data_IF_593273545437
#
_entry.id   IF_593273545437
#
_cell.length_a   1.000
_cell.length_b   1.000
_cell.length_c   1.000
_cell.angle_alpha   90.00
_cell.angle_beta   90.00
_cell.angle_gamma   90.00
#
_symmetry.space_group_name_H-M   'P 1'
#
loop_
_entity.id
_entity.type
_entity.pdbx_description
1 polymer ?
#
# COMPACT_ATOMS: atom_id res chain seq x y z
N UNK A 1 74.88 -21.34 -10.36
CA UNK A 1 73.81 -21.51 -9.00
C UNK A 1 72.49 -20.94 -8.75
N UNK A 2 71.53 -21.67 -8.79
CA UNK A 2 71.13 -22.90 -9.00
C UNK A 2 70.11 -22.82 -8.68
N UNK A 3 68.50 -23.54 -9.00
CA UNK A 3 66.90 -24.09 -9.62
C UNK A 3 67.35 -24.68 -8.24
N UNK A 4 65.73 -24.38 -7.64
CA UNK A 4 64.93 -25.46 -7.93
C UNK A 4 63.45 -25.08 -8.81
N UNK A 5 62.30 -25.30 -9.29
CA UNK A 5 62.24 -26.66 -9.98
C UNK A 5 62.25 -27.61 -8.89
N UNK A 6 60.25 -27.67 -8.82
CA UNK A 6 59.50 -28.65 -9.21
C UNK A 6 57.83 -28.61 -8.70
N UNK A 7 56.93 -28.38 -9.30
CA UNK A 7 56.26 -29.45 -10.27
C UNK A 7 55.05 -29.89 -9.36
N UNK A 8 53.83 -29.70 -9.57
CA UNK A 8 52.61 -30.66 -9.72
C UNK A 8 51.28 -30.28 -10.28
N UNK A 9 51.34 -30.10 -12.03
CA UNK A 9 50.06 -31.33 -12.24
C UNK A 9 48.34 -30.91 -11.62
N UNK A 10 47.58 -31.17 -12.57
CA UNK A 10 47.07 -31.32 -13.43
C UNK A 10 45.82 -31.03 -14.16
N UNK A 11 45.44 -30.58 -15.05
CA UNK A 11 44.28 -30.50 -15.38
C UNK A 11 43.28 -29.71 -16.26
N UNK A 12 43.30 -30.31 -17.47
CA UNK A 12 42.69 -30.71 -18.80
C UNK A 12 41.29 -30.51 -19.14
N UNK A 13 40.56 -29.38 -19.36
CA UNK A 13 38.47 -29.52 -19.40
C UNK A 13 38.23 -28.04 -19.94
N UNK A 14 38.31 -28.48 -21.46
CA UNK A 14 37.57 -27.78 -22.76
C UNK A 14 35.65 -26.95 -22.41
N UNK A 15 35.86 -25.93 -22.52
CA UNK A 15 34.22 -25.63 -22.87
C UNK A 15 33.19 -25.17 -22.26
N UNK A 16 32.36 -24.47 -22.17
CA UNK A 16 31.94 -23.13 -20.96
C UNK A 16 31.63 -21.78 -21.36
N UNK A 17 31.59 -21.59 -22.60
CA UNK A 17 30.75 -19.74 -22.57
C UNK A 17 29.22 -20.18 -22.18
N UNK A 18 29.33 -19.60 -20.93
CA UNK A 18 28.62 -19.16 -19.50
C UNK A 18 28.13 -17.90 -20.53
N UNK A 19 27.54 -17.40 -21.59
CA UNK A 19 26.86 -16.95 -21.75
C UNK A 19 25.41 -16.26 -20.64
N UNK A 20 26.15 -15.93 -19.87
CA UNK A 20 25.39 -15.31 -18.87
C UNK A 20 24.26 -14.43 -19.25
N UNK A 21 22.88 -15.07 -18.99
CA UNK A 21 22.06 -14.43 -19.34
C UNK A 21 20.92 -12.99 -18.99
N UNK A 22 21.21 -12.34 -19.54
CA UNK A 22 20.94 -11.20 -19.50
C UNK A 22 19.94 -10.72 -18.08
N UNK A 23 20.36 -10.38 -17.26
CA UNK A 23 19.42 -10.36 -16.21
C UNK A 23 18.55 -8.75 -15.71
N UNK A 24 16.97 -9.08 -16.68
CA UNK A 24 16.81 -7.74 -16.99
C UNK A 24 15.81 -8.08 -15.59
N UNK A 25 16.78 -7.70 -14.36
CA UNK A 25 16.11 -7.51 -12.76
C UNK A 25 15.91 -5.68 -13.13
N UNK A 26 14.31 -5.56 -13.14
CA UNK A 26 13.60 -5.10 -12.92
C UNK A 26 14.51 -4.08 -11.75
N UNK A 27 14.73 -2.76 -11.78
CA UNK A 27 15.46 -1.69 -10.79
C UNK A 27 14.61 -1.94 -9.90
N UNK A 28 14.71 -2.39 -8.57
CA UNK A 28 13.85 -2.22 -7.16
C UNK A 28 14.75 -1.17 -6.84
N UNK A 29 13.92 0.06 -6.04
CA UNK A 29 14.28 0.73 -4.89
C UNK A 29 13.47 0.99 -3.91
N UNK A 30 14.38 0.02 -2.94
CA UNK A 30 13.62 0.65 -1.87
C UNK A 30 13.41 1.95 -0.68
N UNK A 31 12.42 2.36 0.25
CA UNK A 31 13.02 3.60 1.10
C UNK A 31 14.14 3.33 1.75
N UNK A 32 14.59 4.55 2.17
CA UNK A 32 15.49 4.74 2.55
C UNK A 32 14.88 4.22 4.25
N UNK A 33 16.00 4.01 5.34
CA UNK A 33 15.08 3.55 6.38
C UNK A 33 14.62 4.58 7.18
N UNK A 34 15.28 5.36 7.45
CA UNK A 34 14.64 7.16 7.89
C UNK A 34 13.40 6.99 7.73
N UNK A 35 12.86 7.30 6.20
CA UNK A 35 11.24 7.13 5.86
C UNK A 35 10.34 6.37 6.46
N UNK A 36 11.19 5.28 5.99
CA UNK A 36 10.39 3.34 6.40
C UNK A 36 9.86 3.40 8.17
N UNK A 37 10.73 4.41 8.88
CA UNK A 37 10.07 3.96 10.14
C UNK A 37 9.40 4.77 10.67
N UNK A 38 9.16 6.30 9.89
CA UNK A 38 7.96 6.75 10.13
C UNK A 38 6.48 6.84 9.35
N UNK A 39 6.72 5.99 8.21
CA UNK A 39 5.68 5.63 7.51
C UNK A 39 4.81 5.22 8.42
N UNK A 40 3.26 5.27 8.23
CA UNK A 40 1.97 4.39 8.16
C UNK A 40 2.21 3.55 8.04
N UNK A 41 2.78 2.72 7.08
CA UNK A 41 3.16 1.89 6.74
C UNK A 41 4.75 1.07 6.73
N UNK A 42 5.01 0.63 7.40
CA UNK A 42 6.85 0.50 7.39
C UNK A 42 7.19 -0.56 6.66
N UNK A 43 6.68 -1.60 5.97
CA UNK A 43 7.31 -2.70 5.01
C UNK A 43 5.87 -2.99 4.08
N UNK A 44 6.57 -3.59 3.00
CA UNK A 44 5.35 -4.03 2.22
C UNK A 44 5.31 -5.39 2.32
N UNK A 45 5.24 -6.05 3.68
CA UNK A 45 4.87 -7.29 4.23
C UNK A 45 3.60 -6.72 4.67
N UNK A 46 3.68 -5.68 5.61
CA UNK A 46 2.25 -5.17 6.11
C UNK A 46 1.65 -4.78 5.48
N UNK A 47 2.23 -3.43 4.24
CA UNK A 47 1.01 -3.36 3.50
C UNK A 47 0.37 -4.53 2.35
N UNK A 48 0.97 -5.70 2.54
CA UNK A 48 0.37 -6.60 2.08
C UNK A 48 -0.68 -7.37 2.70
N UNK A 49 -0.46 -7.55 4.22
CA UNK A 49 -1.30 -7.49 5.13
C UNK A 49 -2.39 -6.92 5.51
N UNK A 50 -2.43 -4.89 5.34
CA UNK A 50 -3.89 -4.43 5.36
C UNK A 50 -4.23 -4.72 3.81
N UNK A 51 -3.77 -4.78 2.93
CA UNK A 51 -4.35 -5.10 1.34
C UNK A 51 -5.33 -6.24 2.03
N UNK A 52 -4.88 -7.26 2.15
CA UNK A 52 -5.43 -8.45 2.26
C UNK A 52 -6.84 -7.92 3.00
N UNK A 53 -6.70 -7.78 4.49
CA UNK A 53 -7.73 -7.05 5.06
C UNK A 53 -8.70 -6.48 4.47
N UNK A 54 -8.56 -5.53 3.99
CA UNK A 54 -8.92 -4.70 3.00
C UNK A 54 -10.13 -5.19 2.19
N UNK A 55 -9.74 -6.39 1.34
CA UNK A 55 -10.52 -7.32 0.39
C UNK A 55 -11.02 -8.27 0.97
N UNK A 56 -10.82 -8.88 2.02
CA UNK A 56 -11.24 -10.12 2.95
C UNK A 56 -12.73 -9.62 3.60
N UNK A 57 -11.96 -8.54 4.61
CA UNK A 57 -13.07 -8.08 5.51
C UNK A 57 -13.04 -6.55 5.29
N UNK A 58 -14.28 -6.13 4.11
CA UNK A 58 -14.07 -5.15 4.11
C UNK A 58 -15.00 -4.04 4.94
N UNK A 59 -15.79 -4.71 5.58
CA UNK A 59 -16.86 -3.94 6.53
C UNK A 59 -16.13 -3.44 7.71
N UNK A 60 -15.22 -4.55 8.56
CA UNK A 60 -14.43 -4.11 9.38
C UNK A 60 -13.09 -3.08 9.17
N UNK A 61 -12.36 -3.57 8.44
CA UNK A 61 -11.36 -2.39 7.49
C UNK A 61 -11.85 -1.10 7.16
N UNK A 62 -12.81 -1.29 6.48
CA UNK A 62 -13.24 0.22 5.81
C UNK A 62 -13.73 1.27 6.85
N UNK A 63 -14.69 0.19 8.00
CA UNK A 63 -15.54 0.47 8.92
C UNK A 63 -14.61 1.03 10.05
N UNK A 64 -13.07 0.51 9.99
CA UNK A 64 -12.62 1.38 11.40
C UNK A 64 -12.03 3.03 10.71
N UNK A 65 -11.38 2.51 9.30
CA UNK A 65 -11.83 4.40 8.79
C UNK A 65 -12.79 5.31 8.84
N UNK A 66 -13.49 4.60 8.50
CA UNK A 66 -14.92 5.50 8.53
C UNK A 66 -15.47 6.11 9.62
N UNK A 67 -14.85 5.71 10.74
CA UNK A 67 -15.06 6.59 12.13
C UNK A 67 -14.04 7.41 11.70
N UNK A 68 -13.14 7.12 11.38
CA UNK A 68 -12.64 8.84 11.54
C UNK A 68 -12.70 9.78 10.97
N UNK A 69 -13.53 9.89 10.57
CA UNK A 69 -14.27 11.06 9.87
C UNK A 69 -15.84 11.24 10.68
N UNK A 70 -15.99 12.46 10.63
CA UNK A 70 -17.79 12.84 10.67
C UNK A 70 -18.87 12.05 9.94
N UNK A 71 -19.59 11.74 10.75
CA UNK A 71 -20.88 11.69 9.97
C UNK A 71 -21.72 11.64 10.76
N UNK A 72 -23.06 12.44 9.77
CA UNK A 72 -24.29 13.27 11.12
C UNK A 72 -25.08 12.20 11.19
N UNK A 73 -24.89 11.41 10.05
CA UNK A 73 -25.53 9.84 10.48
C UNK A 73 -25.11 8.89 10.14
N UNK A 74 -24.52 8.18 11.52
CA UNK A 74 -23.80 6.66 10.87
C UNK A 74 -24.74 5.86 10.11
N UNK A 75 -23.99 4.35 9.51
CA UNK A 75 -23.95 4.33 8.86
C UNK A 75 -24.97 2.85 9.40
N UNK A 76 -25.92 2.51 9.29
CA UNK A 76 -27.22 1.94 9.99
C UNK A 76 -27.14 0.90 8.89
N UNK A 77 -26.68 0.41 7.77
CA UNK A 77 -26.91 -0.65 6.25
C UNK A 77 -26.39 -1.61 6.21
N UNK A 78 -25.59 -2.37 5.33
CA UNK A 78 -24.91 -2.93 5.00
C UNK A 78 -23.93 -1.94 4.56
N UNK A 79 -22.53 -2.48 4.73
CA UNK A 79 -21.56 -1.39 4.63
C UNK A 79 -21.05 -1.86 3.24
N UNK A 80 -21.07 -2.26 2.32
CA UNK A 80 -20.64 -2.34 0.97
C UNK A 80 -21.89 -3.43 0.51
N UNK A 81 -22.26 -3.19 -0.63
CA UNK A 81 -23.33 -3.99 -1.41
C UNK A 81 -22.57 -3.24 -2.92
N UNK A 82 -22.63 -4.53 -3.54
CA UNK A 82 -22.29 -4.41 -5.62
C UNK A 82 -23.02 -5.14 -6.38
N UNK A 83 -23.42 -5.04 -7.07
CA UNK A 83 -23.47 -6.03 -8.49
C UNK A 83 -23.03 -5.46 -9.76
N UNK A 84 -21.80 -6.56 -9.79
CA UNK A 84 -21.09 -6.17 -11.51
C UNK A 84 -21.71 -7.18 -12.26
N UNK A 85 -22.89 -8.05 -12.01
CA UNK A 85 -22.78 -9.40 -12.99
C UNK A 85 -24.38 -8.35 -14.03
N UNK A 86 -23.79 -8.50 -15.21
CA UNK A 86 -24.94 -8.19 -15.85
C UNK A 86 -26.26 -9.19 -15.98
N UNK A 87 -25.97 -10.13 -15.77
CA UNK A 87 -27.09 -11.24 -16.45
C UNK A 87 -28.18 -11.24 -15.07
N UNK A 88 -27.55 -10.85 -13.62
CA UNK A 88 -28.11 -10.46 -12.44
C UNK A 88 -29.15 -9.46 -12.17
N UNK A 89 -29.10 -8.61 -13.03
CA UNK A 89 -29.06 -7.41 -13.09
C UNK A 89 -28.86 -6.00 -12.75
N UNK A 90 -29.50 -4.91 -12.40
CA UNK A 90 -28.43 -3.94 -12.89
C UNK A 90 -27.25 -3.49 -12.22
N UNK A 91 -26.08 -3.31 -12.53
CA UNK A 91 -24.70 -2.89 -12.16
C UNK A 91 -24.94 -1.73 -10.87
N UNK A 92 -24.53 -2.05 -10.04
CA UNK A 92 -24.80 -0.79 -8.92
C UNK A 92 -23.38 -1.34 -7.68
N UNK A 93 -23.62 -0.12 -6.92
CA UNK A 93 -22.24 -0.36 -6.20
C UNK A 93 -22.44 1.00 -5.19
N UNK A 94 -23.12 0.41 -3.93
CA UNK A 94 -23.79 1.20 -2.80
C UNK A 94 -22.62 1.05 -1.71
N UNK A 95 -22.39 2.52 -0.90
CA UNK A 95 -21.28 2.34 0.27
C UNK A 95 -21.83 2.89 1.51
N UNK A 96 -22.16 2.13 2.94
CA UNK A 96 -21.84 2.87 3.40
C UNK A 96 -23.79 3.48 3.85
N UNK A 97 -24.54 2.97 3.02
CA UNK A 97 -26.10 2.75 2.67
C UNK A 97 -26.71 3.76 4.17
N UNK A 98 -27.47 5.01 3.96
CA UNK A 98 -27.71 5.49 4.95
C UNK A 98 -27.11 6.21 6.12
N UNK A 99 -25.70 6.20 5.47
CA UNK A 99 -24.68 7.03 6.22
C UNK A 99 -24.94 8.51 5.25
N UNK A 100 -24.66 9.41 6.16
CA UNK A 100 -25.14 10.81 6.00
C UNK A 100 -23.61 11.88 6.55
N UNK A 101 -22.69 12.81 5.77
CA UNK A 101 -21.90 13.32 6.12
C UNK A 101 -22.38 15.19 5.21
N UNK A 102 -21.26 16.15 5.34
CA UNK A 102 -21.07 16.89 4.78
C UNK A 102 -19.42 17.37 4.38
N UNK A 103 -19.28 17.40 3.23
CA UNK A 103 -17.51 17.06 2.64
C UNK A 103 -16.97 18.59 3.60
N UNK A 104 -17.61 19.42 3.54
CA UNK A 104 -17.19 20.80 4.01
C UNK A 104 -16.66 20.51 5.64
N UNK A 105 -17.39 19.98 6.07
CA UNK A 105 -17.63 19.79 7.26
C UNK A 105 -16.48 19.08 7.62
N UNK A 106 -16.34 17.86 7.09
CA UNK A 106 -15.11 17.02 7.38
C UNK A 106 -13.67 17.97 7.26
N UNK A 107 -13.12 18.90 5.79
CA UNK A 107 -12.30 19.22 5.55
C UNK A 107 -12.00 21.07 6.31
N UNK A 108 -13.40 21.18 6.83
CA UNK A 108 -12.75 22.59 7.06
C UNK A 108 -13.59 22.54 8.58
N UNK A 109 -14.79 23.10 8.88
CA UNK A 109 -15.10 22.60 10.13
C UNK A 109 -14.44 22.13 11.43
N UNK A 110 -14.33 20.96 11.24
CA UNK A 110 -14.19 20.02 12.17
C UNK A 110 -12.35 20.16 12.00
N UNK A 111 -11.70 20.61 11.23
CA UNK A 111 -10.21 21.37 11.45
C UNK A 111 -10.04 22.42 12.59
N UNK A 112 -10.74 23.51 12.05
CA UNK A 112 -11.08 24.86 12.71
C UNK A 112 -11.62 24.60 14.07
N UNK A 113 -12.71 23.73 14.00
CA UNK A 113 -13.44 23.97 15.87
C UNK A 113 -13.17 22.66 16.40
N UNK A 114 -13.01 21.15 15.95
CA UNK A 114 -12.36 20.36 17.32
C UNK A 114 -11.11 20.44 17.17
N UNK A 115 -10.58 20.13 15.95
CA UNK A 115 -8.74 19.94 16.07
C UNK A 115 -7.88 21.50 16.07
N UNK A 116 -8.55 22.29 16.72
CA UNK A 116 -7.51 24.00 16.94
C UNK A 116 -7.07 24.42 16.06
N UNK A 117 -7.07 24.33 14.45
CA UNK A 117 -6.30 24.96 13.78
C UNK A 117 -6.23 25.70 12.79
N UNK A 118 -7.30 26.43 13.40
CA UNK A 118 -7.83 27.70 12.66
C UNK A 118 -6.50 28.63 12.29
N UNK A 119 -5.33 28.45 12.62
CA UNK A 119 -4.37 29.47 12.29
C UNK A 119 -3.49 28.94 11.21
N UNK A 120 -3.63 27.34 10.92
CA UNK A 120 -2.74 27.15 10.14
C UNK A 120 -2.78 26.91 8.60
N UNK A 121 -2.16 27.51 8.30
CA UNK A 121 -2.37 27.63 5.97
C UNK A 121 -3.17 26.46 5.65
N UNK A 122 -4.22 26.56 5.45
CA UNK A 122 -5.33 25.63 5.04
C UNK A 122 -4.21 25.29 3.26
N UNK A 123 -4.34 26.23 2.32
CA UNK A 123 -4.15 26.29 1.37
C UNK A 123 -3.06 27.42 0.91
N UNK A 124 -2.20 27.08 0.00
CA UNK A 124 -0.85 28.00 -0.50
C UNK A 124 -1.60 28.11 -1.76
N UNK A 125 -1.24 29.64 -2.34
CA UNK A 125 -1.89 29.85 -3.71
C UNK A 125 -0.60 30.64 -4.28
#
# INVERSE_FOLDING_TARGET
MGLPEERGRSGSGSGGRVETAAQNRARSWSPPPEISRFAHVSSLQRYRELHRRSVEEPREFWGEIAKEFYWKTPCSGPFLQYNFDVTKGKIFIEWMKGATTNICYNVLDRNVHEKKLGDKVAFYW
#
